data_IF_924628938614
#
_entry.id   IF_924628938614
#
_cell.length_a   1.000
_cell.length_b   1.000
_cell.length_c   1.000
_cell.angle_alpha   90.00
_cell.angle_beta   90.00
_cell.angle_gamma   90.00
#
_symmetry.space_group_name_H-M   'P 1'
#
loop_
_entity.id
_entity.type
_entity.pdbx_description
1 polymer ?
#
# COMPACT_ATOMS: atom_id res chain seq x y z
N UNK A 1 23.08 8.32 -2.74
CA UNK A 1 22.52 7.09 -2.38
C UNK A 1 21.08 6.58 -1.70
N UNK A 2 20.56 6.07 -2.51
CA UNK A 2 19.03 6.07 -1.89
C UNK A 2 18.77 5.17 -0.92
N UNK A 3 19.18 5.32 0.45
CA UNK A 3 19.18 4.65 1.98
C UNK A 3 18.08 3.77 1.64
N UNK A 4 18.26 2.34 2.45
CA UNK A 4 16.96 1.31 2.55
C UNK A 4 17.54 0.82 3.79
N UNK A 5 16.70 1.35 4.57
CA UNK A 5 16.94 0.55 6.51
C UNK A 5 16.80 -0.86 6.59
N UNK A 6 15.56 -1.40 5.84
CA UNK A 6 15.94 -2.83 5.94
C UNK A 6 15.90 -3.45 4.45
N UNK A 7 16.69 -4.72 4.89
CA UNK A 7 16.92 -5.78 3.86
C UNK A 7 15.45 -6.40 2.68
N UNK A 8 15.53 -6.64 1.88
CA UNK A 8 14.68 -6.99 0.64
C UNK A 8 13.79 -8.16 1.89
N UNK A 9 14.60 -9.22 2.43
CA UNK A 9 14.45 -10.31 3.22
C UNK A 9 13.58 -10.23 4.89
N UNK A 10 13.59 -9.13 5.02
CA UNK A 10 12.83 -8.21 6.11
C UNK A 10 11.96 -7.75 5.58
N UNK A 11 11.67 -7.65 5.05
CA UNK A 11 10.52 -6.74 4.40
C UNK A 11 9.49 -7.84 3.91
N UNK A 12 9.96 -8.95 2.75
CA UNK A 12 9.18 -10.02 2.95
C UNK A 12 8.70 -10.99 3.83
N UNK A 13 9.49 -11.18 4.97
CA UNK A 13 9.52 -11.29 6.25
C UNK A 13 8.64 -10.78 6.81
N UNK A 14 8.21 -9.50 7.15
CA UNK A 14 7.22 -8.61 7.82
C UNK A 14 5.45 -8.98 7.03
N UNK A 15 5.74 -8.83 5.74
CA UNK A 15 5.09 -9.02 4.79
C UNK A 15 4.05 -10.31 5.62
N UNK A 16 4.77 -11.28 5.41
CA UNK A 16 4.30 -12.56 5.40
C UNK A 16 3.23 -12.54 6.94
N UNK A 17 3.80 -11.50 7.75
CA UNK A 17 3.10 -11.60 9.30
C UNK A 17 1.51 -10.30 9.09
N UNK A 18 1.41 -10.07 8.43
CA UNK A 18 0.05 -9.01 8.07
C UNK A 18 -0.60 -9.36 7.01
N UNK A 19 0.00 -9.72 5.88
CA UNK A 19 -0.98 -9.71 4.57
C UNK A 19 -1.91 -10.91 4.07
N UNK A 20 -3.03 -10.37 3.83
CA UNK A 20 -4.22 -11.15 4.12
C UNK A 20 -4.42 -12.13 2.25
N UNK A 21 -4.18 -11.33 1.30
CA UNK A 21 -4.69 -12.22 0.27
C UNK A 21 -3.43 -12.69 -0.45
N UNK A 22 -2.84 -13.80 -0.50
CA UNK A 22 -1.74 -14.41 -1.22
C UNK A 22 -1.19 -13.76 -2.39
N UNK A 23 -2.25 -13.33 -2.84
CA UNK A 23 -1.82 -12.99 -4.70
C UNK A 23 -1.09 -11.91 -4.45
N UNK A 24 -1.76 -10.87 -3.68
CA UNK A 24 -1.52 -9.60 -3.41
C UNK A 24 0.33 -9.74 -3.00
N UNK A 25 0.15 -10.56 -1.83
CA UNK A 25 1.69 -10.63 -1.30
C UNK A 25 2.52 -11.09 -2.31
N UNK A 26 2.48 -11.67 -3.43
CA UNK A 26 3.19 -12.73 -4.46
C UNK A 26 3.10 -10.92 -5.12
N UNK A 27 2.54 -10.34 -5.42
CA UNK A 27 2.95 -9.32 -6.32
C UNK A 27 3.49 -8.15 -5.79
N UNK A 28 3.50 -7.81 -4.44
CA UNK A 28 4.21 -7.35 -3.43
C UNK A 28 5.96 -7.41 -3.48
N UNK A 29 5.89 -9.14 -3.01
CA UNK A 29 7.03 -9.78 -2.96
C UNK A 29 7.71 -9.33 -4.89
N UNK A 30 6.92 -9.75 -6.00
CA UNK A 30 8.01 -9.02 -6.82
C UNK A 30 8.44 -7.69 -7.16
N UNK A 31 7.15 -6.80 -6.61
CA UNK A 31 7.70 -5.30 -7.50
C UNK A 31 8.71 -5.12 -5.92
N UNK A 32 9.20 -5.96 -4.88
CA UNK A 32 10.08 -5.57 -3.65
C UNK A 32 11.33 -6.05 -4.83
N UNK A 33 11.51 -7.17 -5.36
CA UNK A 33 12.40 -7.57 -6.56
C UNK A 33 13.08 -6.83 -7.72
N UNK A 34 11.88 -6.26 -8.10
CA UNK A 34 11.81 -5.12 -9.23
C UNK A 34 12.96 -3.64 -8.43
N UNK A 35 11.68 -3.19 -7.27
CA UNK A 35 12.57 -2.08 -6.77
C UNK A 35 14.04 -2.25 -6.26
N UNK A 36 14.29 -3.25 -5.63
CA UNK A 36 15.87 -3.30 -5.01
C UNK A 36 16.58 -3.38 -6.04
N UNK A 37 16.41 -3.97 -7.67
CA UNK A 37 17.27 -4.14 -8.52
C UNK A 37 17.45 -2.53 -8.88
N UNK A 38 16.21 -1.50 -8.77
CA UNK A 38 15.89 0.02 -9.69
C UNK A 38 17.56 0.43 -8.73
N UNK A 39 17.16 0.43 -7.38
CA UNK A 39 17.95 0.87 -5.91
C UNK A 39 19.66 0.67 -6.88
N UNK A 40 20.33 -0.61 -6.53
CA UNK A 40 21.29 -1.10 -7.20
C UNK A 40 21.76 -0.25 -8.34
N UNK A 41 21.12 -0.40 -9.38
CA UNK A 41 21.45 -0.31 -10.43
C UNK A 41 21.67 1.92 -10.42
N UNK A 42 20.49 2.42 -9.88
CA UNK A 42 20.59 3.73 -9.49
C UNK A 42 21.65 4.23 -9.19
N UNK A 43 22.10 3.60 -8.21
CA UNK A 43 23.82 3.97 -7.62
C UNK A 43 24.74 3.53 -8.90
N UNK A 44 24.65 3.16 -9.78
CA UNK A 44 25.53 3.31 -10.90
C UNK A 44 25.52 3.77 -11.72
N UNK A 45 25.07 4.85 -11.78
CA UNK A 45 24.94 6.43 -12.35
C UNK A 45 23.64 6.05 -13.53
N UNK A 46 22.51 5.49 -12.95
CA UNK A 46 21.36 5.43 -13.80
C UNK A 46 20.13 6.18 -12.77
N UNK A 47 19.53 7.01 -13.27
CA UNK A 47 18.34 7.64 -13.06
C UNK A 47 17.14 6.74 -12.83
N UNK A 48 16.77 6.39 -12.51
CA UNK A 48 15.82 5.61 -11.65
C UNK A 48 15.12 5.99 -11.08
N UNK A 49 15.02 7.30 -9.93
CA UNK A 49 14.50 7.88 -8.75
C UNK A 49 12.99 7.83 -9.18
N UNK A 50 12.61 8.12 -10.35
CA UNK A 50 10.65 8.10 -10.99
C UNK A 50 10.39 6.87 -10.87
N UNK A 51 10.76 5.49 -11.62
CA UNK A 51 10.42 4.72 -11.21
C UNK A 51 10.59 3.97 -9.84
N UNK A 52 11.45 4.25 -9.53
CA UNK A 52 11.49 3.72 -7.51
C UNK A 52 10.67 4.08 -6.55
N UNK A 53 10.36 5.78 -6.73
CA UNK A 53 9.16 6.18 -6.04
C UNK A 53 7.99 5.69 -6.85
N UNK A 54 7.84 5.62 -7.76
CA UNK A 54 6.43 4.93 -8.05
C UNK A 54 5.98 3.40 -7.36
N UNK A 55 6.91 2.42 -7.55
CA UNK A 55 7.01 1.24 -7.14
C UNK A 55 6.92 0.93 -5.95
N UNK A 56 7.61 1.89 -5.03
CA UNK A 56 7.55 2.19 -3.70
C UNK A 56 6.25 2.86 -3.37
N UNK A 57 5.31 3.54 -4.08
CA UNK A 57 4.31 4.29 -3.89
C UNK A 57 2.74 3.48 -3.97
N UNK A 58 3.04 2.27 -4.76
CA UNK A 58 2.23 1.31 -5.39
C UNK A 58 2.10 0.35 -4.62
N UNK A 59 3.37 0.17 -3.62
CA UNK A 59 3.69 -1.05 -3.10
C UNK A 59 2.93 -0.88 -1.35
N UNK A 60 2.65 0.73 -1.20
CA UNK A 60 1.86 1.32 0.32
C UNK A 60 0.34 0.73 -0.37
N UNK A 61 0.12 1.06 -1.38
CA UNK A 61 -1.05 1.44 -1.59
C UNK A 61 -1.76 -0.13 -1.99
N UNK A 62 -0.65 -1.26 -2.44
CA UNK A 62 -1.30 -2.23 -2.09
C UNK A 62 -1.34 -3.34 -0.72
N UNK A 63 -0.56 -2.45 -0.07
CA UNK A 63 -0.32 -3.21 1.37
C UNK A 63 -2.16 -2.55 2.14
N UNK A 64 -2.28 -1.28 2.01
CA UNK A 64 -3.65 -0.88 2.33
C UNK A 64 -4.57 -1.21 1.67
N UNK A 65 -4.78 -1.85 0.22
CA UNK A 65 -6.01 -2.39 -0.28
C UNK A 65 -6.36 -3.82 0.44
N UNK A 66 -5.28 -4.01 0.87
CA UNK A 66 -4.89 -5.79 1.34
C UNK A 66 -5.70 -5.97 2.66
N UNK A 67 -5.15 -5.26 3.77
CA UNK A 67 -5.57 -4.58 4.60
C UNK A 67 -7.22 -4.58 4.70
N UNK A 68 -7.14 -3.53 3.53
CA UNK A 68 -8.98 -3.21 3.93
C UNK A 68 -9.94 -4.63 3.09
N UNK A 69 -9.09 -5.56 2.39
CA UNK A 69 -9.90 -6.70 2.26
C UNK A 69 -9.74 -7.47 3.31
N UNK A 70 -8.94 -7.57 4.14
CA UNK A 70 -8.98 -8.63 5.64
C UNK A 70 -10.05 -7.91 6.39
N UNK A 71 -10.04 -6.20 6.41
CA UNK A 71 -11.62 -6.24 7.23
C UNK A 71 -12.73 -6.12 6.95
N UNK A 72 -13.21 -6.26 5.39
CA UNK A 72 -14.30 -6.41 4.71
C UNK A 72 -14.83 -7.75 5.06
N UNK A 73 -13.52 -9.17 5.18
CA UNK A 73 -14.21 -10.12 4.63
C UNK A 73 -13.86 -11.29 5.76
N UNK A 74 -12.09 -10.71 6.63
CA UNK A 74 -11.99 -11.73 7.66
C UNK A 74 -13.21 -11.56 8.79
N UNK A 75 -13.07 -13.19 9.15
CA UNK A 75 -13.52 -13.80 10.56
C UNK A 75 -12.72 -13.51 11.62
N UNK A 76 -12.68 -14.82 11.70
CA UNK A 76 -11.18 -15.61 12.64
C UNK A 76 -9.95 -14.48 12.51
N UNK A 77 -9.89 -14.10 11.20
CA UNK A 77 -8.46 -12.97 10.93
C UNK A 77 -8.70 -11.41 10.84
N UNK A 78 -9.56 -11.14 11.49
CA UNK A 78 -10.33 -9.71 11.71
C UNK A 78 -9.08 -9.44 13.23
N UNK A 79 -8.33 -8.07 12.79
CA UNK A 79 -7.54 -7.81 13.56
C UNK A 79 -7.94 -7.58 14.95
N UNK A 80 -7.66 -8.04 16.03
CA UNK A 80 -7.99 -7.83 17.62
C UNK A 80 -8.17 -6.41 17.79
N UNK A 81 -6.84 -5.58 17.56
CA UNK A 81 -7.16 -4.17 17.96
C UNK A 81 -8.24 -3.23 17.99
N UNK A 82 -8.88 -3.81 16.67
CA UNK A 82 -10.13 -3.49 16.58
C UNK A 82 -11.66 -3.99 16.37
N UNK A 83 -11.51 -4.95 17.11
CA UNK A 83 -12.60 -5.92 17.08
C UNK A 83 -13.88 -5.72 17.71
N UNK A 84 -13.29 -4.01 18.50
CA UNK A 84 -14.64 -3.87 19.32
C UNK A 84 -15.18 -2.64 18.38
N UNK A 85 -14.50 -2.35 16.78
CA UNK A 85 -15.67 -1.72 15.85
C UNK A 85 -15.80 -2.75 14.89
N UNK A 86 -15.58 -3.66 14.50
CA UNK A 86 -16.10 -4.92 13.55
C UNK A 86 -17.40 -4.37 12.55
N UNK A 87 -18.05 -4.40 13.39
CA UNK A 87 -19.77 -3.98 12.74
C UNK A 87 -19.75 -2.35 11.96
N UNK A 88 -18.75 -1.90 12.82
CA UNK A 88 -19.13 -0.34 12.14
C UNK A 88 -18.47 -0.50 11.19
N UNK A 89 -16.87 -0.91 11.24
CA UNK A 89 -15.91 -0.72 10.02
C UNK A 89 -16.71 -1.82 8.66
N UNK A 90 -17.05 -2.94 9.08
CA UNK A 90 -17.76 -4.24 7.84
C UNK A 90 -18.56 -3.36 7.29
N UNK A 91 -19.54 -2.67 8.33
CA UNK A 91 -20.74 -1.81 7.56
C UNK A 91 -20.56 -0.84 6.41
N UNK A 92 -19.54 0.20 6.92
CA UNK A 92 -18.96 1.21 6.27
C UNK A 92 -18.23 0.13 4.80
N UNK A 93 -17.10 -0.69 4.78
CA UNK A 93 -17.04 -1.30 3.89
C UNK A 93 -17.88 -1.83 2.68
N UNK A 94 -19.02 -2.38 3.30
CA UNK A 94 -20.28 -2.95 2.73
C UNK A 94 -20.62 -1.63 1.76
N UNK A 95 -21.03 -0.58 2.18
CA UNK A 95 -21.23 0.20 2.06
C UNK A 95 -20.19 0.80 0.26
N UNK A 96 -19.17 0.43 0.43
CA UNK A 96 -18.05 1.06 -0.58
C UNK A 96 -17.67 -0.26 -1.21
N UNK A 97 -18.79 -1.28 -1.03
CA UNK A 97 -18.41 -2.63 -2.19
C UNK A 97 -19.16 -3.02 -2.97
N UNK A 98 -18.27 -3.13 -4.42
CA UNK A 98 -19.60 -3.72 -5.36
C UNK A 98 -19.08 -5.10 -5.69
N UNK A 99 -20.21 -5.75 -6.03
CA UNK A 99 -20.48 -7.07 -6.31
C UNK A 99 -20.85 -7.31 -7.73
N UNK A 100 -19.67 -7.93 -8.74
CA UNK A 100 -19.81 -8.28 -9.94
C UNK A 100 -19.64 -9.63 -10.61
N UNK A 101 -20.49 -9.75 -11.82
CA UNK A 101 -20.26 -11.17 -11.73
C UNK A 101 -19.61 -11.33 -13.31
N UNK A 102 -18.41 -12.41 -13.30
CA UNK A 102 -17.79 -12.20 -14.41
C UNK A 102 -18.10 -14.02 -14.97
N UNK A 103 -17.35 -14.09 -16.46
CA UNK A 103 -17.74 -15.39 -17.01
C UNK A 103 -16.33 -15.52 -17.55
N UNK A 104 -15.62 -16.58 -17.17
CA UNK A 104 -14.41 -17.01 -17.98
C UNK A 104 -14.42 -17.51 -19.13
N UNK A 105 -13.22 -17.64 -19.90
CA UNK A 105 -12.92 -18.15 -20.98
C UNK A 105 -13.69 -19.90 -21.11
N UNK A 106 -14.03 -20.13 -20.19
CA UNK A 106 -14.49 -21.75 -20.10
C UNK A 106 -16.42 -21.87 -20.15
N UNK A 107 -16.92 -20.49 -20.08
CA UNK A 107 -18.10 -20.03 -19.48
C UNK A 107 -18.32 -20.25 -17.84
N UNK A 108 -17.85 -20.32 -17.10
CA UNK A 108 -18.08 -20.44 -15.32
C UNK A 108 -18.33 -18.57 -15.18
N UNK A 109 -19.21 -19.09 -14.21
CA UNK A 109 -19.59 -17.86 -13.61
C UNK A 109 -19.18 -18.15 -12.16
N UNK A 110 -18.34 -16.35 -11.93
CA UNK A 110 -17.92 -16.37 -10.58
C UNK A 110 -18.33 -14.85 -9.82
N UNK A 111 -18.04 -14.29 -9.11
CA UNK A 111 -18.54 -13.43 -8.35
C UNK A 111 -17.40 -13.05 -7.75
N UNK A 112 -16.90 -11.50 -8.02
CA UNK A 112 -16.14 -11.12 -7.69
C UNK A 112 -16.45 -9.44 -7.17
N UNK A 113 -16.40 -9.83 -5.60
CA UNK A 113 -16.40 -8.57 -4.65
C UNK A 113 -15.20 -7.28 -4.86
N UNK A 114 -15.47 -6.42 -5.42
CA UNK A 114 -14.33 -5.47 -5.29
C UNK A 114 -14.94 -4.07 -4.92
N UNK A 115 -13.90 -3.45 -3.86
CA UNK A 115 -14.25 -1.89 -3.54
C UNK A 115 -14.72 -0.77 -4.71
N UNK A 116 -15.53 -0.76 -3.91
CA UNK A 116 -16.43 0.56 -5.40
C UNK A 116 -15.02 2.12 -5.60
N UNK A 117 -15.34 2.22 -6.24
CA UNK A 117 -13.88 3.50 -6.48
C UNK A 117 -13.05 3.78 -5.72
N UNK A 118 -11.57 2.83 -5.47
CA UNK A 118 -10.94 2.49 -4.45
C UNK A 118 -9.59 3.40 -5.08
N UNK A 119 -10.13 3.97 -5.81
CA UNK A 119 -8.51 5.53 -5.88
C UNK A 119 -7.41 5.63 -4.77
N UNK A 120 -6.93 5.42 -4.81
CA UNK A 120 -5.85 5.97 -3.35
C UNK A 120 -5.93 7.03 -2.77
N UNK A 121 -6.92 8.13 -2.82
CA UNK A 121 -7.54 9.22 -2.04
C UNK A 121 -8.87 8.46 -1.62
N UNK A 122 -9.73 7.78 -2.15
CA UNK A 122 -10.89 7.22 -1.85
C UNK A 122 -10.45 6.07 -0.69
N UNK A 123 -9.17 5.38 -0.52
CA UNK A 123 -8.57 4.52 0.63
C UNK A 123 -8.16 5.58 1.29
N UNK A 124 -7.52 6.30 1.70
CA UNK A 124 -6.89 7.05 2.44
C UNK A 124 -7.87 8.23 2.95
N UNK A 125 -8.99 8.31 2.70
CA UNK A 125 -9.64 9.01 3.35
C UNK A 125 -10.70 7.70 4.15
N UNK A 126 -10.88 6.19 3.93
CA UNK A 126 -11.58 5.78 4.61
C UNK A 126 -10.83 5.40 6.00
N UNK A 127 -9.14 5.27 5.40
CA UNK A 127 -9.09 5.21 6.30
C UNK A 127 -8.38 6.16 7.82
N UNK A 128 -8.45 7.23 7.02
CA UNK A 128 -8.79 8.20 8.20
C UNK A 128 -10.13 8.33 9.05
N UNK A 129 -11.21 7.69 8.25
CA UNK A 129 -12.31 8.17 9.11
C UNK A 129 -12.73 7.05 10.10
N UNK A 130 -11.66 5.71 9.50
CA UNK A 130 -11.72 4.44 10.82
C UNK A 130 -9.93 4.86 11.60
N UNK A 131 -9.58 5.22 11.60
CA UNK A 131 -8.57 6.17 12.07
C UNK A 131 -7.29 4.84 12.43
N UNK A 132 -7.42 3.71 11.35
CA UNK A 132 -6.42 2.68 10.84
C UNK A 132 -4.81 2.87 11.17
N UNK A 133 -4.35 4.25 10.97
CA UNK A 133 -3.31 4.45 11.30
C UNK A 133 -3.23 5.77 12.39
N UNK A 134 -3.98 5.18 13.28
CA UNK A 134 -3.94 6.23 14.85
C UNK A 134 -4.83 7.52 14.21
N UNK A 135 -4.48 8.73 15.43
CA UNK A 135 -5.35 10.07 15.37
C UNK A 135 -3.84 10.82 14.49
N UNK A 136 -2.83 10.48 13.96
CA UNK A 136 -1.75 11.27 13.45
C UNK A 136 -2.26 11.58 11.82
N UNK A 137 -2.78 13.03 12.37
CA UNK A 137 -3.10 14.03 10.83
C UNK A 137 -2.44 14.08 9.59
N UNK A 138 -1.00 14.19 10.51
CA UNK A 138 0.36 14.08 9.42
C UNK A 138 0.56 12.82 8.66
N UNK A 139 -0.06 11.79 9.11
CA UNK A 139 0.18 10.51 8.72
C UNK A 139 -0.82 10.31 7.33
N UNK A 140 -1.90 11.28 7.41
CA UNK A 140 -3.09 10.69 6.35
C UNK A 140 -2.87 11.83 5.65
N UNK A 141 -2.29 13.08 6.23
CA UNK A 141 -1.67 14.36 4.67
C UNK A 141 -0.92 13.78 3.76
N UNK A 142 0.20 13.08 4.68
CA UNK A 142 1.34 12.61 4.07
C UNK A 142 1.01 11.62 2.49
N UNK A 143 0.24 10.92 2.96
CA UNK A 143 -0.53 9.80 2.14
C UNK A 143 -1.18 10.66 1.05
N UNK A 144 -2.03 10.97 1.28
CA UNK A 144 -2.90 12.30 -0.18
C UNK A 144 -1.69 13.21 -0.45
N UNK A 145 -0.31 13.44 -0.09
CA UNK A 145 0.54 14.21 -0.96
C UNK A 145 1.31 13.06 -1.64
N UNK A 146 1.35 11.32 -1.31
CA UNK A 146 1.61 10.31 -1.93
C UNK A 146 0.69 9.90 -3.49
N UNK A 147 -0.72 9.94 -2.92
CA UNK A 147 -1.45 10.06 -3.96
C UNK A 147 -1.26 10.86 -4.88
N UNK A 148 -1.27 12.20 -4.66
CA UNK A 148 -1.28 13.52 -5.81
C UNK A 148 0.60 13.20 -6.41
N UNK A 149 1.04 12.81 -5.86
CA UNK A 149 2.63 12.61 -6.36
C UNK A 149 2.38 11.13 -7.37
N UNK A 150 1.91 9.95 -7.06
CA UNK A 150 1.78 9.19 -7.91
C UNK A 150 1.48 9.13 -9.53
N UNK A 151 0.43 10.57 -9.23
CA UNK A 151 -0.39 10.97 -10.79
C UNK A 151 0.67 11.16 -11.33
N UNK A 152 1.92 12.51 -10.87
CA UNK A 152 3.19 12.23 -11.88
C UNK A 152 3.57 11.37 -12.36
N UNK A 153 2.98 10.41 -12.40
CA UNK A 153 3.71 9.15 -13.54
C UNK A 153 3.04 9.93 -14.82
N UNK A 154 1.78 10.33 -14.81
CA UNK A 154 1.09 11.46 -15.88
C UNK A 154 2.15 12.86 -16.16
N UNK A 155 3.15 12.78 -17.01
CA UNK A 155 4.06 14.31 -17.61
C UNK A 155 3.15 15.18 -17.63
N UNK A 156 2.08 15.30 -18.00
CA UNK A 156 0.99 16.67 -17.34
C UNK A 156 0.67 16.89 -16.18
N UNK A 157 1.41 17.97 -15.55
CA UNK A 157 1.31 18.42 -14.43
C UNK A 157 -0.10 19.58 -14.08
N UNK A 158 -1.51 18.85 -14.98
CA UNK A 158 -2.57 19.28 -14.71
C UNK A 158 -3.00 20.41 -13.44
N UNK A 159 -2.75 19.45 -12.66
CA UNK A 159 -3.21 20.31 -11.25
C UNK A 159 -1.95 20.96 -10.43
N UNK A 160 -0.65 21.29 -11.22
CA UNK A 160 0.42 21.95 -10.55
C UNK A 160 0.57 21.14 -9.04
N UNK A 161 0.64 20.53 -8.96
CA UNK A 161 0.74 19.65 -7.16
C UNK A 161 2.00 19.31 -6.61
N UNK A 162 2.92 19.87 -8.36
CA UNK A 162 4.56 19.34 -8.02
C UNK A 162 5.20 20.23 -9.13
N UNK A 163 6.86 20.10 -8.49
CA UNK A 163 7.42 21.41 -9.94
C UNK A 163 7.27 21.05 -11.51
N UNK A 164 6.96 21.72 -12.21
CA UNK A 164 7.48 21.29 -13.94
C UNK A 164 8.10 20.07 -13.84
N UNK A 165 9.78 20.62 -13.61
CA UNK A 165 10.87 19.76 -13.81
C UNK A 165 10.60 18.39 -13.04
N UNK A 166 10.78 17.24 -13.94
CA UNK A 166 10.96 15.93 -13.07
C UNK A 166 12.07 15.44 -12.70
N UNK A 167 13.06 16.24 -12.29
CA UNK A 167 13.95 15.88 -12.04
C UNK A 167 14.07 16.61 -10.59
N UNK A 168 13.66 18.19 -10.44
CA UNK A 168 12.87 17.97 -9.03
C UNK A 168 11.73 17.58 -8.32
N UNK A 169 10.98 16.86 -9.09
CA UNK A 169 9.45 16.29 -9.11
C UNK A 169 10.46 14.82 -8.24
N UNK A 170 11.21 14.33 -9.18
CA UNK A 170 11.56 12.91 -8.47
C UNK A 170 13.01 13.55 -8.11
N UNK A 171 13.32 13.81 -6.69
CA UNK A 171 14.62 14.28 -6.12
C UNK A 171 14.87 12.86 -5.32
N UNK A 172 15.89 12.89 -5.00
CA UNK A 172 16.67 12.10 -4.25
C UNK A 172 15.85 12.08 -3.00
N UNK A 173 16.14 13.12 -2.47
CA UNK A 173 15.49 13.44 -0.84
C UNK A 173 13.96 12.90 -0.85
N UNK A 174 13.36 13.43 -2.06
CA UNK A 174 11.65 12.80 -1.98
C UNK A 174 11.92 11.10 -2.07
N UNK A 175 12.41 10.71 -3.22
CA UNK A 175 12.64 9.29 -3.01
C UNK A 175 12.93 8.55 -1.82
N UNK A 176 14.01 8.89 -1.43
CA UNK A 176 14.21 8.61 0.28
C UNK A 176 13.07 8.84 1.21
N UNK A 177 12.38 9.71 1.10
CA UNK A 177 11.12 10.08 2.57
C UNK A 177 10.25 8.47 2.04
N UNK A 178 10.15 8.87 0.26
CA UNK A 178 9.12 7.59 -0.06
C UNK A 178 9.14 6.23 0.82
N UNK A 179 10.88 5.95 0.25
CA UNK A 179 10.89 4.58 0.98
C UNK A 179 10.73 4.30 2.18
N UNK A 180 11.46 5.28 3.32
CA UNK A 180 11.41 5.33 4.57
C UNK A 180 9.84 5.30 4.88
N UNK A 181 8.70 5.36 4.25
CA UNK A 181 7.12 5.88 4.21
C UNK A 181 7.15 4.29 4.33
N UNK A 182 7.70 3.51 2.79
CA UNK A 182 6.92 2.54 2.94
C UNK A 182 7.64 1.37 3.45
N UNK A 183 8.67 1.61 3.97
CA UNK A 183 9.42 0.57 5.29
C UNK A 183 8.43 0.93 6.25
N UNK A 184 8.40 1.77 6.91
CA UNK A 184 6.99 2.20 8.01
C UNK A 184 5.95 1.68 7.95
N UNK A 185 5.79 1.48 6.67
CA UNK A 185 4.17 0.86 6.60
C UNK A 185 4.42 -1.00 7.06
N UNK A 186 5.59 -1.00 6.05
CA UNK A 186 5.83 -2.37 6.33
C UNK A 186 6.11 -2.74 8.52
N UNK A 187 6.86 -2.24 8.93
CA UNK A 187 6.53 -2.27 10.41
C UNK A 187 5.70 -1.91 10.99
N UNK A 188 4.42 -1.12 10.32
CA UNK A 188 3.35 -0.43 11.49
C UNK A 188 2.00 -1.58 11.30
N UNK A 189 2.12 -2.00 10.10
CA UNK A 189 1.06 -3.07 9.87
C UNK A 189 1.60 -4.19 10.78
N UNK A 190 2.81 -5.02 10.64
CA UNK A 190 3.39 -6.05 11.49
C UNK A 190 3.25 -5.40 12.64
N UNK A 191 2.86 -4.85 13.31
CA UNK A 191 3.29 -4.83 14.93
C UNK A 191 1.87 -4.24 15.43
N UNK A 192 1.12 -3.82 14.50
CA UNK A 192 -0.41 -2.95 15.02
C UNK A 192 -1.73 -4.46 14.39
N UNK A 193 -1.14 -5.26 13.08
CA UNK A 193 -2.25 -5.39 12.61
C UNK A 193 -1.46 -7.22 12.23
N UNK A 194 -1.20 -8.10 12.95
CA UNK A 194 -0.34 -9.08 12.93
C UNK A 194 -1.66 -9.34 12.64
N UNK A 195 -1.29 -11.03 11.61
CA UNK A 195 -1.81 -12.41 11.57
C UNK A 195 -2.09 -13.05 12.60
N UNK A 196 -3.27 -13.58 13.05
CA UNK A 196 -3.63 -14.54 14.59
C UNK A 196 -2.50 -15.62 14.78
N UNK A 197 -1.80 -16.46 13.51
CA UNK A 197 -0.65 -17.27 14.06
C UNK A 197 0.67 -16.45 13.47
N UNK A 198 0.65 -15.37 13.39
CA UNK A 198 2.29 -14.86 13.24
C UNK A 198 2.96 -14.23 14.16
N UNK A 199 2.32 -15.32 15.90
CA UNK A 199 3.62 -15.80 16.29
C UNK A 199 4.77 -15.94 16.31
N UNK A 200 6.05 -15.17 15.49
CA UNK A 200 7.44 -15.71 15.69
C UNK A 200 7.35 -15.41 16.89
N UNK A 201 7.37 -15.96 18.06
CA UNK A 201 8.33 -15.26 19.15
C UNK A 201 9.61 -14.85 18.65
N UNK A 202 10.27 -13.46 19.00
CA UNK A 202 11.53 -12.68 18.50
C UNK A 202 11.92 -13.02 20.34
#
# INVERSE_FOLDING_TARGET
MIEILKTKEQLKKELNSFVWEFKISDNIEYNLDVLFNLIEDNDHAKDYKKPISLIAVSIIEAIMIDFLYRLYQGTSHFPQKLKDKETVIKSKLTQETKKSKYVDSENREYWVCSLKNFDFITMIKIYQDLKLLGDYKQNYEFLMNLARFRNRIHIKNYFNNFEKDESKTFSESRVEKIIKAMVWFFGYFQTHYPRPWSTVVF
#
